data_IF_781140414039
#
_entry.id   IF_781140414039
#
_cell.length_a   1.000
_cell.length_b   1.000
_cell.length_c   1.000
_cell.angle_alpha   90.00
_cell.angle_beta   90.00
_cell.angle_gamma   90.00
#
_symmetry.space_group_name_H-M   'P 1'
#
loop_
_entity.id
_entity.type
_entity.pdbx_description
1 polymer ?
#
# COMPACT_ATOMS: atom_id res chain seq x y z
N UNK A 1 6.15 9.88 -0.09
CA UNK A 1 6.57 8.52 0.39
C UNK A 1 7.29 7.77 -0.24
N UNK A 2 7.07 7.19 -1.23
CA UNK A 2 7.64 6.57 -2.79
C UNK A 2 9.29 7.70 -2.77
N UNK A 3 9.18 8.57 -3.24
CA UNK A 3 10.22 9.51 -3.44
C UNK A 3 11.48 9.33 -2.43
N UNK A 4 11.14 8.88 -1.05
CA UNK A 4 11.92 9.07 -0.01
C UNK A 4 12.54 8.41 0.41
N UNK A 5 12.10 6.81 -0.27
CA UNK A 5 12.87 5.78 -0.10
C UNK A 5 13.20 4.91 -1.60
N UNK A 6 14.45 4.73 -1.87
CA UNK A 6 14.61 4.12 -3.29
C UNK A 6 14.37 2.77 -3.66
N UNK A 7 13.86 1.99 -2.28
CA UNK A 7 13.56 0.55 -1.68
C UNK A 7 12.33 0.47 -2.16
N UNK A 8 11.50 2.02 -2.13
CA UNK A 8 9.82 2.19 -2.50
C UNK A 8 9.45 2.42 -3.75
N UNK A 9 8.97 1.50 -4.43
CA UNK A 9 8.21 1.88 -5.73
C UNK A 9 6.98 1.67 -5.62
N UNK A 10 5.87 2.92 -6.23
CA UNK A 10 4.74 3.13 -6.08
C UNK A 10 4.35 4.03 -7.48
N UNK A 11 3.55 3.32 -8.06
CA UNK A 11 2.86 3.32 -9.27
C UNK A 11 1.20 3.95 -9.06
N UNK A 12 0.78 4.90 -9.72
CA UNK A 12 -0.75 5.19 -9.76
C UNK A 12 -1.55 4.32 -11.27
N UNK A 13 -2.07 3.68 -10.99
CA UNK A 13 -3.40 3.38 -12.43
C UNK A 13 -4.79 3.75 -11.91
N UNK A 14 -5.27 4.51 -13.00
CA UNK A 14 -6.74 4.96 -13.06
C UNK A 14 -7.51 3.84 -13.38
N UNK A 15 -8.40 4.12 -12.87
CA UNK A 15 -9.33 2.37 -11.90
C UNK A 15 -10.30 2.70 -13.60
N UNK A 16 -10.82 3.73 -14.24
CA UNK A 16 -11.70 4.13 -15.43
C UNK A 16 -10.87 3.60 -16.83
N UNK A 17 -9.28 4.00 -16.63
CA UNK A 17 -8.91 3.77 -17.88
C UNK A 17 -8.32 2.15 -17.96
N UNK A 18 -8.09 1.41 -17.30
CA UNK A 18 -8.01 -0.15 -17.05
C UNK A 18 -8.59 -1.01 -16.04
N UNK A 19 -10.12 -0.91 -16.61
CA UNK A 19 -11.00 -2.11 -16.26
C UNK A 19 -10.72 -3.48 -15.89
N UNK A 20 -10.12 -3.87 -16.79
CA UNK A 20 -9.38 -5.21 -16.84
C UNK A 20 -8.26 -5.20 -14.55
N UNK A 21 -7.72 -4.20 -14.84
CA UNK A 21 -6.80 -4.19 -13.92
C UNK A 21 -7.57 -3.91 -12.58
N UNK A 22 -8.46 -2.71 -12.59
CA UNK A 22 -9.68 -3.04 -12.21
C UNK A 22 -10.30 -4.29 -11.20
N UNK A 23 -11.15 -4.60 -12.06
CA UNK A 23 -11.27 -6.22 -12.29
C UNK A 23 -10.80 -7.27 -11.14
N UNK A 24 -8.78 -7.36 -11.71
CA UNK A 24 -8.11 -7.87 -11.24
C UNK A 24 -7.91 -8.25 -9.67
N UNK A 25 -7.75 -6.52 -9.53
CA UNK A 25 -7.85 -6.43 -7.99
C UNK A 25 -8.90 -5.82 -7.23
N UNK A 26 -10.17 -6.62 -7.27
CA UNK A 26 -11.48 -6.07 -7.29
C UNK A 26 -11.92 -4.93 -6.52
N UNK A 27 -11.42 -4.25 -7.46
CA UNK A 27 -11.51 -2.74 -7.15
C UNK A 27 -13.21 -2.06 -7.14
N UNK A 28 -13.59 -2.19 -6.05
CA UNK A 28 -14.80 -1.26 -5.78
C UNK A 28 -14.80 0.07 -5.04
N UNK A 29 -14.14 0.81 -4.69
CA UNK A 29 -14.32 1.98 -4.11
C UNK A 29 -12.99 2.66 -4.23
N UNK A 30 -12.58 3.76 -4.79
CA UNK A 30 -11.26 4.46 -5.24
C UNK A 30 -11.14 5.70 -3.54
N UNK A 31 -9.73 5.72 -3.05
CA UNK A 31 -8.40 5.50 -3.68
C UNK A 31 -8.33 4.19 -2.82
N UNK A 32 -7.76 3.14 -3.41
CA UNK A 32 -7.51 1.90 -3.04
C UNK A 32 -6.09 1.42 -3.63
N UNK A 33 -5.26 1.21 -2.14
CA UNK A 33 -3.43 0.60 -2.54
C UNK A 33 -3.63 -0.98 -1.97
N UNK A 34 -3.18 -1.61 -3.30
CA UNK A 34 -2.74 -2.71 -3.17
C UNK A 34 -1.03 -2.48 -2.82
N UNK A 35 -0.69 -3.33 -1.58
CA UNK A 35 0.79 -3.66 -0.88
C UNK A 35 1.43 -5.19 -1.55
N UNK A 36 2.63 -4.86 -2.25
CA UNK A 36 2.81 -6.40 -2.73
C UNK A 36 2.22 -7.46 -3.49
N UNK A 37 1.05 -7.33 -3.79
CA UNK A 37 -0.07 -7.92 -4.04
C UNK A 37 -0.42 -8.95 -2.69
N UNK A 38 -0.23 -8.48 -1.48
CA UNK A 38 -0.36 -8.97 -0.29
C UNK A 38 -1.51 -8.74 0.83
N UNK A 39 -1.67 -7.07 0.69
CA UNK A 39 -2.55 -6.52 1.74
C UNK A 39 -3.06 -5.08 0.85
N UNK A 40 -4.34 -4.55 1.11
CA UNK A 40 -4.60 -3.28 0.77
C UNK A 40 -4.78 -2.71 1.62
N UNK A 41 -5.42 -1.59 1.37
CA UNK A 41 -5.99 -0.07 2.16
C UNK A 41 -6.73 0.92 1.45
N UNK A 42 -7.68 0.49 1.80
CA UNK A 42 -9.08 1.25 1.38
C UNK A 42 -9.36 2.52 1.96
N UNK A 43 -9.48 3.91 0.83
CA UNK A 43 -9.35 5.19 1.87
C UNK A 43 -8.29 5.88 1.71
N UNK A 44 -7.95 7.24 2.02
CA UNK A 44 -7.25 7.86 1.99
C UNK A 44 -6.88 7.71 3.74
N UNK A 45 -5.41 8.27 4.44
CA UNK A 45 -5.30 7.58 5.43
C UNK A 45 -4.28 8.76 5.73
N UNK A 46 -3.95 8.86 6.88
CA UNK A 46 -3.09 10.62 7.46
C UNK A 46 -1.68 9.45 7.26
N UNK A 47 -0.39 10.19 6.86
CA UNK A 47 0.77 9.07 6.56
C UNK A 47 1.01 8.47 7.45
N UNK A 48 1.50 8.90 8.72
CA UNK A 48 1.83 7.62 9.97
C UNK A 48 0.89 6.35 10.18
N UNK A 49 -0.08 6.67 9.62
CA UNK A 49 -1.42 5.22 9.92
C UNK A 49 -1.10 4.42 8.22
N UNK A 50 -0.67 5.43 7.32
CA UNK A 50 -0.54 4.48 6.06
C UNK A 50 0.42 3.68 6.14
N UNK A 51 1.85 4.10 6.48
CA UNK A 51 2.88 3.63 6.79
C UNK A 51 2.89 2.33 7.58
N UNK A 52 2.11 2.22 8.72
CA UNK A 52 1.98 1.41 9.70
C UNK A 52 1.34 0.16 9.07
N UNK A 53 0.26 0.28 8.37
CA UNK A 53 -1.05 -0.27 7.67
C UNK A 53 0.04 -1.06 6.62
N UNK A 54 0.61 -0.39 5.70
CA UNK A 54 1.71 -0.88 5.14
C UNK A 54 2.72 -1.89 5.32
N UNK A 55 3.60 -1.59 6.40
CA UNK A 55 4.52 -2.41 7.18
C UNK A 55 3.41 -3.95 7.87
N UNK A 56 2.59 -3.94 8.69
CA UNK A 56 1.89 -4.76 8.75
C UNK A 56 1.24 -5.78 7.75
N UNK A 57 1.07 -5.52 6.57
CA UNK A 57 0.50 -5.97 5.61
C UNK A 57 1.92 -6.97 4.68
N UNK A 58 2.99 -6.16 4.78
CA UNK A 58 4.18 -7.15 4.64
C UNK A 58 4.32 -8.22 5.95
N UNK A 59 3.70 -8.17 7.03
CA UNK A 59 4.12 -8.85 8.43
C UNK A 59 5.60 -8.15 9.54
N UNK A 60 5.70 -7.24 9.14
CA UNK A 60 6.44 -6.39 9.98
C UNK A 60 5.80 -5.46 10.97
N UNK A 61 6.03 -5.50 12.36
CA UNK A 61 5.73 -4.66 13.12
C UNK A 61 5.86 -3.97 13.81
N UNK A 62 5.11 -2.16 13.44
CA UNK A 62 6.37 -1.78 13.61
C UNK A 62 6.60 -1.18 15.24
N UNK A 63 5.58 -1.45 16.12
CA UNK A 63 6.25 -1.42 17.37
C UNK A 63 6.66 -2.04 17.61
N UNK A 64 7.29 -3.44 17.02
CA UNK A 64 8.44 -4.17 17.46
C UNK A 64 9.46 -3.55 17.65
N UNK A 65 10.80 -3.94 18.84
CA UNK A 65 11.58 -3.63 18.95
C UNK A 65 12.38 -3.70 18.15
N UNK A 66 13.22 -3.01 17.48
CA UNK A 66 14.12 -3.36 15.96
C UNK A 66 15.71 -3.28 16.71
N UNK A 67 15.72 -4.68 16.56
CA UNK A 67 16.74 -5.42 16.61
C UNK A 67 17.62 -5.72 15.31
N UNK A 68 18.44 -4.23 15.63
CA UNK A 68 19.72 -3.91 14.96
C UNK A 68 20.43 -5.12 14.64
N UNK A 69 20.60 -6.03 13.86
CA UNK A 69 21.86 -7.27 13.65
C UNK A 69 23.58 -6.71 13.13
#
# INVERSE_FOLDING_TARGET
MAMANPNVRADVVSANEFPSFSAQFAVQAVPKTVVNKRGEILGARPEGRFVSEVLLSLGIDPSAPQVEG
#
